data_IF_459867305993
#
_entry.id   IF_459867305993
#
_cell.length_a   1.000
_cell.length_b   1.000
_cell.length_c   1.000
_cell.angle_alpha   90.00
_cell.angle_beta   90.00
_cell.angle_gamma   90.00
#
_symmetry.space_group_name_H-M   'P 1'
#
loop_
_entity.id
_entity.type
_entity.pdbx_description
1 polymer ?
#
# COMPACT_ATOMS: atom_id res chain seq x y z
N UNK A 1 52.37 26.03 11.20
CA UNK A 1 51.42 26.80 12.19
C UNK A 1 49.91 27.23 11.40
N UNK A 2 50.27 27.93 10.92
CA UNK A 2 48.82 28.83 10.17
C UNK A 2 47.78 27.30 9.54
N UNK A 3 48.10 26.71 8.82
CA UNK A 3 47.73 25.38 7.94
C UNK A 3 47.07 24.46 9.16
N UNK A 4 47.87 24.40 10.65
CA UNK A 4 46.89 23.11 11.36
C UNK A 4 45.90 23.91 12.08
N UNK A 5 45.60 25.53 12.01
CA UNK A 5 44.37 25.91 12.62
C UNK A 5 43.53 26.24 11.81
N UNK A 6 43.31 26.22 10.62
CA UNK A 6 42.56 25.75 9.64
C UNK A 6 42.00 24.62 9.25
N UNK A 7 42.64 23.56 9.81
CA UNK A 7 42.27 22.09 9.56
C UNK A 7 41.29 21.55 10.41
N UNK A 8 42.05 22.14 12.01
CA UNK A 8 41.18 22.31 13.24
C UNK A 8 39.73 22.60 13.15
N UNK A 9 39.79 23.77 12.87
CA UNK A 9 38.64 24.82 12.71
C UNK A 9 37.19 24.14 11.85
N UNK A 10 38.01 23.66 10.51
CA UNK A 10 37.17 23.26 9.55
C UNK A 10 36.54 21.87 10.19
N UNK A 11 37.85 20.74 10.52
CA UNK A 11 36.85 19.26 11.32
C UNK A 11 36.06 20.03 12.36
N UNK A 12 36.05 20.66 13.35
CA UNK A 12 35.13 21.18 13.85
C UNK A 12 33.43 21.77 13.27
N UNK A 13 33.74 22.57 12.07
CA UNK A 13 32.52 22.99 11.53
C UNK A 13 32.09 21.57 11.22
N UNK A 14 32.72 20.52 10.59
CA UNK A 14 31.99 19.67 10.04
C UNK A 14 31.26 18.46 11.26
N UNK A 15 32.09 18.34 12.25
CA UNK A 15 31.75 17.84 13.26
C UNK A 15 30.43 18.24 13.27
N UNK A 16 30.08 19.76 13.75
CA UNK A 16 29.02 20.28 14.53
C UNK A 16 27.82 19.97 13.39
N UNK A 17 27.72 19.98 11.69
CA UNK A 17 27.08 19.87 10.71
C UNK A 17 27.03 18.39 11.07
N UNK A 18 27.65 17.68 11.21
CA UNK A 18 27.20 15.91 11.37
C UNK A 18 26.03 15.58 12.15
N UNK A 19 27.34 16.42 13.58
CA UNK A 19 25.89 16.01 14.72
C UNK A 19 24.38 17.10 14.34
N UNK A 20 24.36 17.73 13.86
CA UNK A 20 23.83 18.76 13.65
C UNK A 20 22.28 17.88 12.42
N UNK A 21 22.67 17.76 11.41
CA UNK A 21 22.54 16.58 10.50
C UNK A 21 21.23 15.24 11.24
N UNK A 22 22.43 14.37 11.68
CA UNK A 22 22.11 13.50 12.86
C UNK A 22 20.92 14.29 13.46
N UNK A 23 20.78 14.88 14.42
CA UNK A 23 19.48 15.63 14.87
C UNK A 23 18.38 15.73 14.12
N UNK A 24 18.46 16.27 13.27
CA UNK A 24 17.67 16.97 12.31
C UNK A 24 17.02 15.75 11.36
N UNK A 25 17.75 14.57 10.78
CA UNK A 25 17.67 13.43 10.44
C UNK A 25 16.25 12.27 11.51
N UNK A 26 17.15 12.78 12.58
CA UNK A 26 16.48 11.93 13.73
C UNK A 26 15.54 12.11 14.03
N UNK A 27 14.81 13.72 14.46
CA UNK A 27 13.73 14.09 14.31
C UNK A 27 12.47 14.48 13.39
N UNK A 28 13.06 14.22 11.88
CA UNK A 28 12.48 13.97 10.75
C UNK A 28 11.77 13.15 11.11
N UNK A 29 12.36 12.01 11.11
CA UNK A 29 12.10 10.22 11.17
C UNK A 29 11.05 10.35 12.02
N UNK A 30 11.37 10.64 13.76
CA UNK A 30 10.61 10.49 14.69
C UNK A 30 9.37 11.25 13.87
N UNK A 31 9.05 12.40 13.89
CA UNK A 31 8.26 13.20 13.30
C UNK A 31 7.55 12.64 12.10
N UNK A 32 7.64 11.73 10.99
CA UNK A 32 7.11 10.85 9.81
C UNK A 32 5.18 10.92 10.84
N UNK A 33 4.81 11.30 10.00
CA UNK A 33 3.60 11.38 9.83
C UNK A 33 2.74 10.34 9.68
N UNK A 34 3.77 9.20 9.20
CA UNK A 34 3.50 7.71 7.97
C UNK A 34 4.04 6.57 9.33
N UNK A 35 2.86 5.30 9.48
CA UNK A 35 3.49 4.58 10.13
C UNK A 35 4.85 3.90 9.83
N UNK A 36 6.11 3.80 10.90
CA UNK A 36 7.41 3.49 10.09
C UNK A 36 7.67 2.71 11.61
N UNK A 37 8.85 1.69 11.04
CA UNK A 37 9.52 0.56 12.19
C UNK A 37 10.83 0.24 11.18
N UNK A 38 11.80 0.44 11.93
CA UNK A 38 13.25 -0.72 11.55
C UNK A 38 13.22 -1.77 12.44
N UNK A 39 13.55 -2.55 11.38
CA UNK A 39 13.81 -3.76 12.16
C UNK A 39 15.41 -4.31 11.68
N UNK A 40 15.81 -5.56 12.48
CA UNK A 40 17.06 -6.58 12.30
C UNK A 40 16.87 -7.36 10.75
N UNK A 41 17.96 -7.54 10.67
CA UNK A 41 18.07 -8.58 9.25
C UNK A 41 17.45 -10.33 9.89
N UNK A 42 17.25 -10.21 11.43
CA UNK A 42 16.70 -11.49 12.10
C UNK A 42 15.40 -11.36 12.39
N UNK A 43 14.73 -10.17 11.38
CA UNK A 43 13.04 -9.71 11.76
C UNK A 43 12.93 -9.08 13.20
N UNK A 44 14.12 -8.80 14.25
CA UNK A 44 13.62 -8.01 15.43
C UNK A 44 13.20 -6.71 15.02
N UNK A 45 11.58 -5.86 15.71
CA UNK A 45 11.77 -4.74 15.61
C UNK A 45 12.87 -3.77 16.64
N UNK A 46 12.93 -3.14 16.40
CA UNK A 46 14.13 -2.25 16.89
C UNK A 46 13.99 -0.72 17.38
N UNK A 47 13.14 -0.30 16.57
CA UNK A 47 12.81 1.22 16.60
C UNK A 47 11.27 0.99 15.78
N UNK A 48 10.09 2.08 16.26
CA UNK A 48 8.77 2.19 15.73
C UNK A 48 8.65 3.50 16.00
N UNK A 49 8.11 4.35 15.28
CA UNK A 49 7.50 5.37 15.80
C UNK A 49 6.23 5.45 16.11
N UNK A 50 5.66 6.45 16.45
CA UNK A 50 3.87 7.14 17.54
C UNK A 50 2.89 6.57 16.37
N UNK A 51 2.67 6.70 15.04
CA UNK A 51 2.20 6.52 14.36
C UNK A 51 1.98 5.22 13.90
N UNK A 52 2.80 3.81 14.15
CA UNK A 52 2.76 2.55 14.39
C UNK A 52 2.56 2.04 15.30
N UNK A 53 2.77 2.49 16.14
CA UNK A 53 2.50 2.54 17.77
C UNK A 53 0.79 2.63 18.29
N UNK A 54 0.45 3.50 17.51
CA UNK A 54 -0.91 4.07 17.77
C UNK A 54 -2.09 3.81 16.94
N UNK A 55 -1.58 3.89 15.54
CA UNK A 55 -2.56 3.49 14.37
C UNK A 55 -2.51 2.20 13.83
N UNK A 56 -1.39 1.31 13.54
CA UNK A 56 -1.45 0.34 12.90
C UNK A 56 -1.67 -0.88 14.31
N UNK A 57 -0.88 -1.15 15.66
CA UNK A 57 -1.11 -1.77 16.69
C UNK A 57 -0.99 -0.99 17.94
N UNK A 58 -1.94 -0.64 18.21
CA UNK A 58 -2.91 -0.32 19.37
C UNK A 58 -2.51 -1.38 20.38
N UNK A 59 -1.59 -1.00 21.24
CA UNK A 59 -1.67 -2.12 22.62
C UNK A 59 -0.98 -2.87 22.48
N UNK A 60 0.05 -3.21 21.49
CA UNK A 60 0.75 -4.03 21.27
C UNK A 60 2.43 -3.33 21.51
N UNK A 61 3.29 -3.83 22.12
CA UNK A 61 4.39 -3.65 22.42
C UNK A 61 5.16 -4.55 21.32
N UNK A 62 6.02 -3.42 20.47
CA UNK A 62 6.42 -3.84 19.35
C UNK A 62 8.25 -3.80 19.60
N UNK A 63 8.72 -3.82 20.48
CA UNK A 63 10.09 -3.74 20.67
C UNK A 63 10.73 -4.77 21.02
N UNK A 64 11.62 -5.63 20.28
CA UNK A 64 12.00 -6.74 20.57
C UNK A 64 11.51 -7.83 19.72
N UNK A 65 10.03 -7.86 19.28
CA UNK A 65 9.33 -8.72 18.94
C UNK A 65 10.00 -9.00 17.23
N UNK A 66 9.23 -9.78 16.70
CA UNK A 66 9.47 -10.12 15.33
C UNK A 66 8.61 -9.20 14.23
N UNK A 67 9.12 -8.87 13.56
CA UNK A 67 8.04 -8.77 12.22
C UNK A 67 7.05 -9.36 11.67
N UNK A 68 7.32 -10.95 11.78
CA UNK A 68 6.91 -12.19 11.10
C UNK A 68 5.79 -12.13 11.58
N UNK A 69 5.64 -12.07 12.98
CA UNK A 69 4.63 -12.31 13.98
C UNK A 69 3.51 -10.71 14.26
N UNK A 70 3.75 -9.89 13.72
CA UNK A 70 3.18 -8.70 13.27
C UNK A 70 2.40 -8.06 12.21
N UNK A 71 3.32 -8.84 10.96
CA UNK A 71 2.79 -8.91 9.89
C UNK A 71 3.21 -9.79 8.89
N UNK A 72 2.39 -10.98 9.43
CA UNK A 72 2.65 -12.48 8.59
C UNK A 72 2.65 -11.83 7.38
N UNK A 73 3.26 -13.10 6.26
CA UNK A 73 3.49 -12.83 4.93
C UNK A 73 4.39 -11.89 4.85
N UNK A 74 5.07 -10.76 5.23
CA UNK A 74 5.96 -9.54 4.71
C UNK A 74 6.74 -10.10 4.92
N UNK A 75 8.10 -9.96 3.34
CA UNK A 75 9.16 -10.43 3.00
C UNK A 75 10.35 -9.50 3.43
N UNK A 76 10.58 -9.15 4.78
CA UNK A 76 11.09 -7.58 5.16
C UNK A 76 12.54 -7.33 4.77
N UNK A 77 13.32 -8.93 4.42
CA UNK A 77 14.46 -9.04 3.31
C UNK A 77 14.60 -8.74 1.78
N UNK A 78 13.63 -8.53 1.51
CA UNK A 78 13.68 -8.20 0.04
C UNK A 78 14.26 -7.18 -0.46
N UNK A 79 14.82 -6.98 -1.57
CA UNK A 79 15.52 -5.54 -2.08
C UNK A 79 14.67 -4.38 -2.05
N UNK A 80 15.29 -2.94 -1.55
CA UNK A 80 14.42 -1.84 -1.56
C UNK A 80 13.68 -1.69 -2.78
N UNK A 81 12.30 -1.71 -3.03
CA UNK A 81 11.69 -1.19 -4.39
C UNK A 81 10.76 0.10 -4.24
N UNK A 82 11.21 1.04 -4.64
CA UNK A 82 10.13 2.12 -5.23
C UNK A 82 8.73 1.82 -5.36
N UNK A 83 8.47 0.58 -5.68
CA UNK A 83 6.95 0.03 -5.97
C UNK A 83 6.63 -0.30 -4.73
N UNK A 84 5.73 0.45 -4.07
CA UNK A 84 4.81 -0.55 -2.53
C UNK A 84 4.42 -2.21 -2.96
N UNK A 85 4.33 -2.48 -1.58
CA UNK A 85 3.86 -3.79 -1.87
C UNK A 85 2.63 -3.81 -0.86
N UNK A 86 1.61 -4.21 -1.61
CA UNK A 86 -0.09 -4.31 -0.79
C UNK A 86 0.56 -5.65 0.22
N UNK A 87 -0.35 -5.30 1.45
CA UNK A 87 -0.20 -6.09 2.86
C UNK A 87 -1.83 -5.98 3.41
N UNK A 88 -2.13 -6.79 4.00
CA UNK A 88 -3.40 -6.98 5.07
C UNK A 88 -3.08 -6.95 6.43
N UNK A 89 -3.44 -6.24 7.28
CA UNK A 89 -2.82 -5.86 8.83
C UNK A 89 -4.16 -5.81 9.69
N UNK A 90 -4.60 -6.98 10.13
CA UNK A 90 -5.95 -7.10 10.96
C UNK A 90 -7.26 -7.25 9.68
N UNK A 91 -7.70 -6.01 9.38
CA UNK A 91 -9.27 -5.98 8.74
C UNK A 91 -8.06 -4.65 7.46
N UNK A 92 -7.10 -3.89 7.55
CA UNK A 92 -6.52 -2.96 6.85
C UNK A 92 -6.10 -3.14 6.10
N UNK A 93 -5.73 -2.53 4.62
CA UNK A 93 -4.84 -2.34 3.77
C UNK A 93 -4.26 -1.51 3.79
N UNK A 94 -2.84 -2.17 3.65
CA UNK A 94 -1.45 -1.18 3.61
C UNK A 94 -0.50 -1.36 2.80
N UNK A 95 -0.04 -0.05 1.90
CA UNK A 95 0.98 -0.03 1.07
C UNK A 95 2.38 -0.14 1.96
N UNK A 96 3.21 -1.17 1.70
CA UNK A 96 4.42 -1.29 2.25
C UNK A 96 5.67 -0.52 1.71
N UNK A 97 6.47 -0.40 1.78
CA UNK A 97 7.93 0.74 1.79
C UNK A 97 8.77 -0.11 2.26
N UNK A 98 9.85 -0.79 1.50
CA UNK A 98 11.22 -1.59 1.89
C UNK A 98 12.15 -0.29 1.96
N UNK A 99 12.96 0.04 2.40
CA UNK A 99 14.22 0.59 2.60
C UNK A 99 15.32 0.20 3.48
N UNK A 100 16.17 -0.53 2.89
CA UNK A 100 17.62 -1.82 3.38
C UNK A 100 18.91 -0.47 3.38
N UNK A 101 18.81 -0.73 4.30
CA UNK A 101 20.37 0.39 4.87
C UNK A 101 21.60 -0.75 5.01
N UNK A 102 22.53 -0.23 4.07
CA UNK A 102 24.19 -0.85 4.02
C UNK A 102 25.00 -0.11 4.80
N UNK A 103 24.50 0.86 5.03
CA UNK A 103 25.14 1.80 6.12
C UNK A 103 25.90 1.19 7.26
N UNK A 104 25.57 0.23 7.81
CA UNK A 104 25.58 0.37 9.49
C UNK A 104 26.30 -1.40 9.30
N UNK A 105 27.18 -1.70 10.14
CA UNK A 105 28.01 -2.79 10.64
C UNK A 105 26.82 -4.27 10.56
N UNK A 106 25.05 -3.61 11.04
CA UNK A 106 24.53 -5.09 10.68
C UNK A 106 23.35 -4.03 10.20
N UNK A 107 23.07 -4.98 8.78
CA UNK A 107 21.75 -4.31 8.27
C UNK A 107 20.83 -3.76 8.68
N UNK A 108 20.08 -3.11 8.27
CA UNK A 108 18.69 -3.05 8.96
C UNK A 108 17.82 -2.44 7.95
N UNK A 109 16.32 -2.64 7.96
CA UNK A 109 15.55 -2.67 6.74
C UNK A 109 14.36 -1.24 7.85
N UNK A 110 14.34 0.00 6.98
CA UNK A 110 12.90 0.55 7.66
C UNK A 110 11.84 0.27 6.53
N UNK A 111 10.74 0.55 7.37
CA UNK A 111 9.54 -0.30 7.22
C UNK A 111 8.51 0.65 7.35
N UNK A 112 8.13 1.11 6.28
CA UNK A 112 7.15 2.13 6.05
C UNK A 112 5.14 1.88 5.46
N UNK A 113 4.72 2.02 6.43
CA UNK A 113 3.35 1.61 6.06
C UNK A 113 2.14 2.75 5.77
N UNK A 114 1.71 2.54 4.59
CA UNK A 114 0.48 4.08 4.27
C UNK A 114 -0.71 3.05 3.95
N UNK A 115 -1.49 3.43 4.92
CA UNK A 115 -2.91 3.18 4.74
C UNK A 115 -3.44 3.73 3.47
N UNK A 116 -3.84 2.79 2.49
CA UNK A 116 -4.25 3.07 1.69
C UNK A 116 -6.28 2.21 1.53
N UNK A 117 -6.78 2.22 2.50
CA UNK A 117 -7.55 1.29 2.62
C UNK A 117 -8.97 1.99 2.34
N UNK A 118 -9.13 2.98 2.74
CA UNK A 118 -10.19 3.95 2.22
C UNK A 118 -10.00 4.29 0.11
N UNK A 119 -8.71 4.29 0.02
CA UNK A 119 -8.37 4.38 -1.69
C UNK A 119 -9.04 3.27 -2.50
N UNK A 120 -8.31 1.92 -1.52
CA UNK A 120 -8.78 0.88 -2.21
C UNK A 120 -10.70 0.51 -2.17
N UNK A 121 -11.32 0.87 -1.19
CA UNK A 121 -12.59 0.82 -1.15
C UNK A 121 -13.23 1.84 -2.53
N UNK A 122 -12.58 3.49 -2.12
CA UNK A 122 -13.45 3.87 -3.35
C UNK A 122 -13.28 3.71 -4.60
N UNK A 123 -11.76 2.46 -5.03
CA UNK A 123 -11.48 2.28 -6.38
C UNK A 123 -12.36 0.72 -6.71
N UNK A 124 -12.89 -0.13 -5.44
CA UNK A 124 -13.82 -0.84 -5.73
C UNK A 124 -15.38 -0.23 -5.63
N UNK A 125 -15.74 0.32 -4.79
CA UNK A 125 -17.03 0.95 -5.15
C UNK A 125 -17.13 1.63 -6.72
N UNK A 126 -16.29 2.67 -7.06
CA UNK A 126 -16.49 3.37 -8.30
C UNK A 126 -16.47 1.73 -9.94
N UNK A 127 -15.03 0.56 -9.82
CA UNK A 127 -15.43 0.03 -10.51
C UNK A 127 -17.16 -1.09 -10.76
N UNK A 128 -17.35 -0.84 -9.07
CA UNK A 128 -18.84 -1.88 -9.10
C UNK A 128 -20.04 -1.19 -9.16
N UNK A 129 -19.86 0.23 -9.27
CA UNK A 129 -21.19 1.01 -9.68
C UNK A 129 -20.81 1.37 -11.45
N UNK A 130 -20.12 0.66 -12.19
CA UNK A 130 -20.06 1.36 -13.08
C UNK A 130 -20.81 0.70 -13.83
N UNK A 131 -22.00 1.44 -14.81
CA UNK A 131 -22.89 0.85 -15.11
C UNK A 131 -22.48 -0.01 -16.74
N UNK A 132 -23.08 -1.18 -16.95
CA UNK A 132 -22.52 -1.50 -18.16
C UNK A 132 -23.71 -1.49 -18.58
N UNK A 133 -23.42 -1.24 -20.52
CA UNK A 133 -24.32 -1.10 -21.71
C UNK A 133 -24.35 -2.50 -21.89
N UNK A 134 -25.05 -3.37 -21.93
CA UNK A 134 -25.55 -4.42 -22.90
C UNK A 134 -25.97 -4.25 -24.33
N UNK A 135 -25.75 -4.21 -25.77
CA UNK A 135 -26.30 -4.06 -26.25
C UNK A 135 -26.11 -5.57 -27.11
N UNK A 136 -28.23 -5.94 -27.26
CA UNK A 136 -27.96 -7.69 -27.92
C UNK A 136 -28.71 -7.38 -29.57
N UNK A 137 -28.62 -7.97 -30.39
CA UNK A 137 -28.74 -8.10 -31.76
C UNK A 137 -28.95 -9.25 -32.09
N UNK A 138 -30.59 -9.42 -32.15
CA UNK A 138 -31.37 -10.40 -32.48
C UNK A 138 -30.91 -10.75 -34.61
N UNK A 139 -30.09 -11.37 -34.26
CA UNK A 139 -30.30 -12.12 -36.04
C UNK A 139 -31.07 -12.46 -36.07
N UNK A 140 -31.71 -12.36 -37.43
CA UNK A 140 -32.51 -12.73 -38.28
C UNK A 140 -33.49 -12.29 -38.01
N UNK A 141 -33.98 -11.23 -37.21
CA UNK A 141 -35.10 -10.93 -36.37
C UNK A 141 -36.48 -10.70 -37.51
N UNK A 142 -36.63 -10.37 -38.85
CA UNK A 142 -37.45 -10.68 -39.79
C UNK A 142 -37.53 -12.00 -39.71
N UNK A 143 -36.59 -13.19 -40.12
CA UNK A 143 -36.94 -14.72 -40.52
C UNK A 143 -38.04 -14.94 -39.08
N UNK A 144 -37.47 -14.82 -38.22
CA UNK A 144 -38.63 -15.12 -37.08
C UNK A 144 -40.35 -14.66 -36.65
N UNK A 145 -40.33 -13.65 -37.94
CA UNK A 145 -41.61 -13.21 -37.81
C UNK A 145 -42.84 -12.67 -39.05
N UNK A 146 -41.55 -13.39 -40.14
CA UNK A 146 -42.18 -13.22 -41.64
C UNK A 146 -43.67 -14.26 -41.69
N UNK A 147 -43.81 -15.23 -41.10
CA UNK A 147 -44.70 -16.02 -41.07
C UNK A 147 -45.97 -16.54 -39.47
N UNK A 148 -45.13 -15.84 -38.45
CA UNK A 148 -45.82 -15.76 -37.17
C UNK A 148 -47.21 -14.84 -37.29
N UNK A 149 -48.32 -15.60 -36.66
CA UNK A 149 -49.68 -14.93 -36.18
C UNK A 149 -49.07 -13.67 -35.23
N UNK A 150 -49.93 -12.81 -34.81
CA UNK A 150 -49.97 -11.59 -33.86
C UNK A 150 -49.94 -12.33 -33.10
N UNK A 151 -50.34 -13.23 -31.97
CA UNK A 151 -50.10 -14.01 -30.73
C UNK A 151 -48.70 -14.64 -30.65
N UNK A 152 -48.81 -15.18 -32.09
CA UNK A 152 -47.18 -15.85 -31.50
C UNK A 152 -46.08 -14.61 -31.49
N UNK A 153 -45.70 -13.54 -32.23
CA UNK A 153 -45.25 -12.33 -32.19
C UNK A 153 -44.91 -11.78 -30.40
N UNK A 154 -46.11 -11.96 -30.05
CA UNK A 154 -46.43 -11.27 -28.69
C UNK A 154 -45.91 -12.11 -27.87
N UNK A 155 -45.99 -13.69 -27.66
CA UNK A 155 -45.34 -14.73 -27.23
C UNK A 155 -43.68 -14.45 -27.40
N UNK A 156 -43.45 -14.37 -28.59
CA UNK A 156 -41.61 -14.55 -28.76
C UNK A 156 -41.02 -12.88 -28.39
N UNK A 157 -41.80 -12.11 -28.40
CA UNK A 157 -41.23 -10.88 -27.55
C UNK A 157 -40.97 -11.27 -26.56
N UNK A 158 -41.99 -11.66 -25.83
CA UNK A 158 -42.22 -11.79 -24.16
C UNK A 158 -41.38 -12.56 -23.47
N UNK A 159 -41.26 -13.48 -24.03
CA UNK A 159 -39.82 -14.30 -24.07
C UNK A 159 -38.49 -13.78 -23.85
N UNK A 160 -38.54 -13.14 -24.93
CA UNK A 160 -37.31 -12.17 -25.37
C UNK A 160 -36.93 -11.43 -24.79
N UNK A 161 -38.07 -10.23 -23.88
CA UNK A 161 -38.09 -9.85 -22.72
C UNK A 161 -37.46 -10.35 -21.57
N UNK A 162 -38.23 -11.37 -21.08
CA UNK A 162 -38.23 -11.92 -19.60
C UNK A 162 -36.40 -12.59 -19.52
N UNK A 163 -35.84 -12.71 -20.92
CA UNK A 163 -34.83 -13.31 -20.95
C UNK A 163 -33.97 -12.50 -20.56
N UNK A 164 -34.23 -10.72 -21.22
CA UNK A 164 -33.01 -9.67 -21.20
C UNK A 164 -33.40 -9.67 -19.50
N UNK A 165 -34.51 -9.64 -18.95
CA UNK A 165 -34.60 -9.30 -17.39
C UNK A 165 -34.12 -10.27 -16.62
N UNK A 166 -33.96 -11.23 -16.74
CA UNK A 166 -33.63 -12.39 -15.92
C UNK A 166 -31.71 -12.11 -15.89
N UNK A 167 -31.11 -11.30 -16.80
CA UNK A 167 -29.51 -11.20 -17.04
C UNK A 167 -28.94 -10.33 -16.02
#
# INVERSE_FOLDING_TARGET
>A
IWMTVITRQNRRRFGRLKDSLEHIMSDAVLSLPMPSLIVRESGEVVWSNPPAKQGVFPGQELFGHNIAELVPGLDWQAESSAEGRDIVIGERHYTVFLMRSSSTKEPLTIICLVDDNDLKHYTQEYFDSRPYVLTMLIDNYSELFTDAKENERSRTMGRIEHIIETF
#
